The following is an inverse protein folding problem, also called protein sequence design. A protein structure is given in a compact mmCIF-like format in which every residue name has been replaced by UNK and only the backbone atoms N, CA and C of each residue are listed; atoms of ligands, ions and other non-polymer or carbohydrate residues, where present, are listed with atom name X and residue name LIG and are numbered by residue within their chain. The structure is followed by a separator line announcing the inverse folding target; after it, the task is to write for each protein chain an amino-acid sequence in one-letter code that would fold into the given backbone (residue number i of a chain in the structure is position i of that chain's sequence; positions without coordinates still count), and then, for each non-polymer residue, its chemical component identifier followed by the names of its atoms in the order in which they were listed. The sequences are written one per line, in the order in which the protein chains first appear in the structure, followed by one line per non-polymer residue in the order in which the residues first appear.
data_IF_625424629169
#
_entry.id   IF_625424629169
#
_cell.length_a   1.000
_cell.length_b   1.000
_cell.length_c   1.000
_cell.angle_alpha   90.00
_cell.angle_beta   90.00
_cell.angle_gamma   90.00
#
_symmetry.space_group_name_H-M   'P 1'
#
loop_
_entity.id
_entity.type
_entity.pdbx_description
1 polymer ?
#
# COMPACT_ATOMS: atom_id res chain seq x y z
N UNK A 1 -36.76 -10.93 17.85
CA UNK A 1 -35.87 -11.66 18.71
C UNK A 1 -34.57 -10.97 18.28
N UNK A 2 -33.59 -11.14 19.28
CA UNK A 2 -31.92 -9.96 19.23
C UNK A 2 -31.21 -11.07 18.80
N UNK A 3 -30.05 -10.55 18.51
CA UNK A 3 -28.82 -11.43 19.00
C UNK A 3 -28.31 -12.93 19.36
N UNK A 4 -28.60 -11.56 20.87
CA UNK A 4 -27.96 -12.74 22.47
C UNK A 4 -29.13 -14.05 21.79
N UNK A 5 -30.52 -13.80 22.18
CA UNK A 5 -31.70 -14.54 22.14
C UNK A 5 -31.14 -15.99 20.98
N UNK A 6 -30.38 -15.19 19.49
CA UNK A 6 -30.60 -16.35 18.77
C UNK A 6 -29.33 -16.77 18.82
N UNK A 7 -28.27 -16.33 19.47
CA UNK A 7 -26.65 -17.18 19.81
C UNK A 7 -27.51 -17.81 20.73
N UNK A 8 -28.19 -17.88 21.91
CA UNK A 8 -28.61 -18.25 23.13
C UNK A 8 -29.41 -19.98 22.57
N UNK A 9 -30.31 -19.67 21.98
CA UNK A 9 -30.84 -20.97 21.20
C UNK A 9 -30.17 -21.46 20.40
N UNK A 10 -29.59 -21.23 19.56
CA UNK A 10 -28.77 -22.09 18.58
C UNK A 10 -27.34 -22.54 19.88
N UNK A 11 -27.13 -22.45 20.60
CA UNK A 11 -26.61 -22.93 21.30
C UNK A 11 -26.78 -23.99 22.34
N UNK A 12 -28.20 -23.83 22.37
CA UNK A 12 -28.82 -24.78 23.43
C UNK A 12 -29.44 -25.75 22.71
N UNK A 13 -29.68 -25.47 21.23
CA UNK A 13 -29.82 -26.37 20.30
C UNK A 13 -29.13 -27.39 19.58
N UNK A 14 -28.00 -27.02 19.72
CA UNK A 14 -26.79 -27.95 19.76
C UNK A 14 -25.83 -28.67 20.22
N UNK A 15 -26.63 -28.13 21.71
CA UNK A 15 -25.77 -29.04 22.69
C UNK A 15 -26.95 -30.37 23.25
N UNK A 16 -28.37 -30.70 22.60
CA UNK A 16 -29.01 -31.65 22.62
C UNK A 16 -29.14 -32.52 21.61
N UNK A 17 -29.52 -33.93 21.97
CA UNK A 17 -29.25 -35.36 21.55
C UNK A 17 -30.10 -35.24 19.90
N UNK A 18 -31.18 -34.35 19.63
CA UNK A 18 -31.89 -34.42 18.88
C UNK A 18 -32.11 -33.06 17.82
N UNK A 19 -31.47 -32.89 16.89
CA UNK A 19 -31.29 -31.75 15.82
C UNK A 19 -32.35 -31.91 14.81
N UNK A 20 -33.56 -32.07 14.82
CA UNK A 20 -34.51 -31.46 13.76
C UNK A 20 -34.77 -30.20 13.79
N UNK A 21 -34.45 -29.73 12.71
CA UNK A 21 -34.31 -28.38 12.45
C UNK A 21 -36.01 -27.82 12.15
N UNK A 22 -36.22 -26.73 13.38
CA UNK A 22 -37.52 -26.06 13.33
C UNK A 22 -37.34 -24.65 12.92
N UNK A 23 -39.11 -23.93 12.82
CA UNK A 23 -39.07 -23.10 12.26
C UNK A 23 -38.10 -21.59 13.01
N UNK A 24 -37.64 -21.89 14.70
CA UNK A 24 -37.13 -21.53 15.63
C UNK A 24 -36.05 -21.37 15.38
N UNK A 25 -35.15 -22.27 14.94
CA UNK A 25 -33.64 -22.37 14.42
C UNK A 25 -33.39 -21.69 13.19
N UNK A 26 -34.72 -21.62 12.05
CA UNK A 26 -34.29 -20.97 10.89
C UNK A 26 -33.50 -19.29 11.06
N UNK A 27 -35.08 -18.97 12.01
CA UNK A 27 -35.22 -17.33 12.75
C UNK A 27 -34.19 -17.28 13.24
N UNK A 28 -33.69 -17.87 14.32
CA UNK A 28 -32.28 -17.34 14.92
C UNK A 28 -31.07 -17.77 13.97
N UNK A 29 -30.98 -18.23 13.01
CA UNK A 29 -30.09 -18.19 12.16
C UNK A 29 -30.05 -17.31 11.29
N UNK A 30 -30.80 -16.57 10.69
CA UNK A 30 -31.43 -16.00 9.86
C UNK A 30 -30.79 -14.36 10.83
N UNK A 31 -31.30 -14.09 11.91
CA UNK A 31 -30.99 -13.09 12.74
C UNK A 31 -29.50 -12.68 12.42
N UNK A 32 -28.93 -14.24 12.68
CA UNK A 32 -27.27 -14.03 13.19
C UNK A 32 -27.06 -13.47 11.71
N UNK A 33 -27.13 -13.99 10.17
CA UNK A 33 -26.81 -13.83 9.26
C UNK A 33 -26.73 -12.06 9.10
N UNK A 34 -28.45 -11.81 9.60
CA UNK A 34 -28.35 -10.42 8.93
C UNK A 34 -28.02 -9.62 9.98
N UNK A 35 -27.73 -10.20 11.14
CA UNK A 35 -26.32 -8.73 11.93
C UNK A 35 -25.48 -8.66 11.22
N UNK A 36 -24.82 -10.20 10.93
CA UNK A 36 -23.31 -10.29 10.00
C UNK A 36 -23.13 -9.12 9.00
N UNK A 37 -24.43 -9.54 8.23
CA UNK A 37 -24.71 -8.17 6.39
C UNK A 37 -23.92 -7.38 7.46
N UNK A 38 -25.41 -6.59 8.17
CA UNK A 38 -25.72 -5.38 8.37
C UNK A 38 -24.13 -5.18 9.41
N UNK A 39 -23.20 -5.41 9.81
CA UNK A 39 -22.05 -4.91 10.63
C UNK A 39 -20.97 -4.88 9.14
N UNK A 40 -20.86 -6.09 8.39
CA UNK A 40 -20.01 -5.61 7.75
C UNK A 40 -20.28 -4.93 6.42
N UNK A 41 -21.24 -4.61 6.44
CA UNK A 41 -21.71 -3.00 5.34
C UNK A 41 -21.15 -2.02 6.01
N UNK A 42 -21.99 -1.52 7.31
CA UNK A 42 -21.39 -0.54 8.43
C UNK A 42 -19.88 -0.50 8.36
N UNK A 43 -19.05 -1.78 8.32
CA UNK A 43 -17.89 -1.33 8.60
C UNK A 43 -17.26 -0.89 7.11
N UNK A 44 -17.71 -1.43 6.35
CA UNK A 44 -17.17 -1.02 5.06
C UNK A 44 -17.92 0.72 4.53
N UNK A 45 -19.20 1.09 4.76
CA UNK A 45 -19.66 2.28 5.26
C UNK A 45 -18.11 3.42 5.77
N UNK A 46 -17.84 2.92 6.72
CA UNK A 46 -17.07 3.24 7.97
C UNK A 46 -16.07 3.42 7.83
N UNK A 47 -15.00 2.62 6.26
CA UNK A 47 -13.61 2.61 5.80
C UNK A 47 -14.09 3.04 4.20
N UNK A 48 -14.90 3.27 3.58
CA UNK A 48 -15.15 3.52 2.25
C UNK A 48 -13.69 3.94 1.57
N UNK A 49 -13.21 4.94 2.17
CA UNK A 49 -11.76 5.40 1.39
C UNK A 49 -10.54 3.84 1.70
N UNK A 50 -10.19 3.70 2.37
CA UNK A 50 -9.79 2.49 2.63
C UNK A 50 -9.95 1.35 1.99
N UNK A 51 -11.08 0.66 2.05
CA UNK A 51 -11.55 -0.13 1.39
C UNK A 51 -11.51 0.25 -0.47
N UNK A 52 -11.62 1.50 -0.86
CA UNK A 52 -11.25 1.78 -2.13
C UNK A 52 -9.82 1.73 -2.84
N UNK A 53 -9.05 2.48 -1.84
CA UNK A 53 -7.45 1.94 -1.79
C UNK A 53 -7.02 0.60 -2.32
N UNK A 54 -7.78 -0.73 -0.81
CA UNK A 54 -7.26 -1.40 -0.36
C UNK A 54 -7.43 -2.25 -2.24
N UNK A 55 -8.74 -2.65 -2.34
CA UNK A 55 -9.70 -2.85 -3.69
C UNK A 55 -8.29 -2.17 -5.10
N UNK A 56 -8.27 -0.84 -5.10
CA UNK A 56 -7.02 -0.53 -6.24
C UNK A 56 -5.78 -1.50 -6.23
N UNK A 57 -5.04 -1.31 -4.92
CA UNK A 57 -3.83 -1.90 -4.78
C UNK A 57 -4.15 -3.54 -4.88
N UNK A 58 -4.73 -3.81 -4.97
CA UNK A 58 -4.89 -5.36 -4.85
C UNK A 58 -5.17 -5.67 -6.47
N UNK A 59 -6.00 -5.10 -6.90
CA UNK A 59 -6.02 -4.85 -8.58
C UNK A 59 -4.72 -5.05 -9.33
N UNK A 60 -3.84 -3.92 -8.69
CA UNK A 60 -2.51 -3.62 -9.72
C UNK A 60 -1.86 -4.89 -9.32
N UNK A 61 -1.72 -5.37 -7.95
CA UNK A 61 -0.94 -6.14 -7.31
C UNK A 61 -1.32 -7.84 -8.26
N UNK A 62 -2.43 -8.06 -8.44
CA UNK A 62 -2.91 -9.14 -9.32
C UNK A 62 -2.85 -8.88 -11.17
N UNK A 63 -2.38 -7.79 -11.29
CA UNK A 63 -2.29 -7.74 -13.01
C UNK A 63 -0.74 -8.05 -12.82
N UNK A 64 0.15 -7.33 -11.85
CA UNK A 64 1.45 -7.08 -11.20
C UNK A 64 1.85 -8.78 -11.72
N UNK A 65 1.03 -9.63 -11.15
CA UNK A 65 1.13 -11.05 -10.98
C UNK A 65 0.71 -12.14 -11.99
N UNK A 66 -0.44 -11.59 -12.16
CA UNK A 66 -1.10 -11.87 -13.12
C UNK A 66 -2.00 -13.38 -12.66
N UNK A 67 -2.34 -13.23 -11.67
CA UNK A 67 -3.48 -14.02 -10.79
C UNK A 67 -4.73 -13.41 -10.52
N UNK A 68 -5.94 -14.26 -10.27
CA UNK A 68 -7.06 -14.08 -9.05
C UNK A 68 -7.01 -13.75 -7.99
N UNK A 69 -8.37 -13.31 -7.71
CA UNK A 69 -8.37 -13.22 -6.24
C UNK A 69 -8.21 -14.22 -4.88
N UNK A 70 -8.25 -15.05 -5.43
CA UNK A 70 -8.00 -16.25 -4.76
C UNK A 70 -6.65 -17.16 -4.92
N UNK A 71 -5.61 -15.51 -5.31
CA UNK A 71 -4.34 -16.52 -4.91
C UNK A 71 -3.55 -15.79 -3.81
N UNK A 72 -2.90 -16.34 -2.85
CA UNK A 72 -2.84 -15.69 -2.18
C UNK A 72 -1.72 -14.75 -2.07
N UNK A 73 -1.02 -14.95 -3.11
CA UNK A 73 0.72 -13.71 -3.50
C UNK A 73 0.28 -12.18 -3.23
N UNK A 74 -0.86 -11.96 -4.51
CA UNK A 74 -1.39 -10.38 -4.16
C UNK A 74 -1.74 -9.88 -2.74
N UNK A 75 -2.40 -10.79 -2.04
CA UNK A 75 -3.00 -10.41 -0.57
C UNK A 75 -1.90 -10.80 0.63
N UNK A 76 -1.06 -11.36 0.74
CA UNK A 76 0.25 -11.35 1.10
C UNK A 76 1.07 -9.78 0.58
N UNK A 77 1.23 -9.41 -0.42
CA UNK A 77 2.33 -8.25 -0.56
C UNK A 77 1.22 -7.21 -0.23
N UNK A 78 0.14 -7.02 -0.66
CA UNK A 78 -1.10 -6.14 -0.13
C UNK A 78 -0.72 -5.98 1.79
N UNK A 79 -0.30 -6.95 2.18
CA UNK A 79 -0.74 -7.50 3.67
C UNK A 79 1.30 -6.77 4.26
N UNK A 80 2.16 -6.71 3.46
CA UNK A 80 3.23 -6.28 3.95
C UNK A 80 3.04 -4.58 3.72
N UNK A 81 3.07 -4.37 2.52
CA UNK A 81 2.45 -3.03 2.52
C UNK A 81 2.03 -2.05 3.73
N UNK A 82 0.37 -2.65 4.11
CA UNK A 82 -0.31 -2.19 5.31
C UNK A 82 0.42 -2.39 6.29
N UNK A 83 1.24 -3.49 6.53
CA UNK A 83 2.14 -3.42 7.92
C UNK A 83 3.08 -2.91 8.40
N UNK A 84 3.74 -2.04 7.11
CA UNK A 84 4.99 -1.37 7.24
C UNK A 84 4.41 -0.06 7.85
N UNK A 85 5.15 -0.04 8.63
CA UNK A 85 4.91 1.47 9.24
C UNK A 85 4.69 2.71 8.36
N UNK A 86 4.36 4.07 8.88
CA UNK A 86 4.29 5.50 7.64
C UNK A 86 5.49 5.78 7.91
N UNK A 87 6.64 5.64 8.70
CA UNK A 87 7.92 6.40 8.64
C UNK A 87 8.51 5.78 7.93
N UNK A 88 8.54 4.30 7.72
CA UNK A 88 9.64 3.69 7.11
C UNK A 88 8.96 3.82 5.22
N UNK A 89 7.51 3.65 4.78
CA UNK A 89 7.08 4.24 3.73
C UNK A 89 7.47 5.46 3.30
N UNK A 90 7.36 6.76 4.37
CA UNK A 90 8.03 7.98 3.95
C UNK A 90 9.52 8.15 3.49
N UNK A 91 10.52 7.39 4.58
CA UNK A 91 11.79 6.89 4.56
C UNK A 91 11.97 6.63 2.70
N UNK A 92 11.38 5.51 2.43
CA UNK A 92 11.33 4.69 0.84
C UNK A 92 10.62 5.99 0.02
N UNK A 93 10.16 6.55 0.34
CA UNK A 93 9.86 7.66 -0.61
C UNK A 93 10.68 8.83 -0.86
N UNK A 94 11.29 9.25 0.27
CA UNK A 94 12.46 10.41 0.32
C UNK A 94 13.43 10.10 -0.50
N UNK A 95 14.05 8.90 -0.20
CA UNK A 95 14.76 7.94 -1.06
C UNK A 95 14.75 7.98 -2.29
N UNK A 96 13.89 7.61 -2.71
CA UNK A 96 13.40 7.38 -4.00
C UNK A 96 12.91 8.69 -4.94
N UNK A 97 12.90 9.73 -3.83
CA UNK A 97 12.50 11.17 -4.44
C UNK A 97 14.15 11.78 -4.75
N UNK A 98 15.05 11.78 -4.00
CA UNK A 98 16.38 11.79 -4.27
C UNK A 98 17.21 11.28 -5.18
N UNK A 99 17.13 9.59 -5.44
CA UNK A 99 17.53 8.90 -5.69
C UNK A 99 17.03 9.33 -7.65
N UNK A 100 15.90 9.62 -7.58
CA UNK A 100 15.13 9.76 -9.18
C UNK A 100 16.28 11.38 -9.38
N UNK A 101 15.66 12.16 -8.68
CA UNK A 101 16.88 13.57 -9.32
C UNK A 101 18.25 13.35 -9.57
N UNK A 102 18.96 12.70 -8.77
CA UNK A 102 20.27 11.97 -8.83
C UNK A 102 20.65 11.05 -9.93
N UNK A 103 19.48 10.24 -10.36
CA UNK A 103 19.29 9.57 -12.03
C UNK A 103 18.73 10.93 -12.98
N UNK A 104 18.31 11.56 -12.91
CA UNK A 104 18.07 12.48 -13.68
C UNK A 104 19.67 13.49 -14.31
N UNK A 105 19.90 14.01 -13.20
CA UNK A 105 21.30 14.21 -13.41
C UNK A 105 22.45 13.55 -13.83
N UNK A 106 22.72 12.34 -14.06
CA UNK A 106 23.65 11.53 -14.65
C UNK A 106 22.90 11.02 -16.08
N UNK A 107 21.42 11.26 -16.18
CA UNK A 107 21.36 10.97 -17.71
C UNK A 107 21.08 12.14 -18.58
N UNK A 108 20.89 13.46 -17.97
CA UNK A 108 22.03 14.76 -18.30
C UNK A 108 23.12 14.66 -18.82
N UNK A 109 24.01 14.34 -17.91
CA UNK A 109 25.44 13.82 -18.13
C UNK A 109 25.76 13.06 -19.66
N UNK A 110 24.61 12.55 -20.11
CA UNK A 110 24.79 11.54 -21.06
C UNK A 110 25.09 9.94 -20.67
N UNK A 111 24.83 9.75 -19.54
CA UNK A 111 24.92 8.53 -18.70
C UNK A 111 23.36 7.82 -18.91
N UNK A 112 24.10 6.63 -19.28
CA UNK A 112 22.94 5.39 -19.28
C UNK A 112 22.61 4.53 -17.94
N UNK A 113 21.73 4.48 -17.27
CA UNK A 113 21.41 3.57 -16.42
C UNK A 113 20.91 2.20 -16.86
N UNK A 114 20.95 1.67 -16.93
CA UNK A 114 20.61 0.28 -17.99
C UNK A 114 21.31 -0.85 -16.91
N UNK A 115 20.31 -1.28 -16.60
CA UNK A 115 20.93 -2.61 -15.14
C UNK A 115 21.75 -3.84 -15.68
N UNK A 116 22.36 -3.58 -16.92
CA UNK A 116 23.09 -4.25 -17.92
C UNK A 116 24.67 -3.68 -17.92
N UNK A 117 24.51 -2.77 -18.07
CA UNK A 117 25.46 -1.90 -18.27
C UNK A 117 26.58 -0.54 -17.06
N UNK A 118 26.85 -1.49 -15.84
CA UNK A 118 28.09 -1.09 -14.74
C UNK A 118 29.22 -0.95 -15.49
N UNK A 119 29.79 -1.17 -16.90
CA UNK A 119 30.51 -0.86 -17.68
C UNK A 119 31.22 0.10 -18.44
N UNK A 120 29.99 0.99 -18.46
CA UNK A 120 29.93 2.13 -19.69
C UNK A 120 30.55 3.38 -18.84
N UNK A 121 31.07 3.24 -17.78
CA UNK A 121 31.51 4.79 -17.04
C UNK A 121 32.45 4.97 -17.04
N UNK A 122 33.74 3.83 -17.02
CA UNK A 122 34.99 3.72 -16.99
C UNK A 122 35.24 4.02 -18.76
N UNK A 123 34.53 4.02 -19.53
CA UNK A 123 34.54 3.73 -21.02
C UNK A 123 34.85 5.53 -21.39
N UNK A 124 33.49 6.18 -20.88
CA UNK A 124 33.16 7.33 -21.58
C UNK A 124 33.82 8.53 -20.62
N UNK A 125 35.33 8.81 -20.78
CA UNK A 125 35.26 10.44 -19.99
C UNK A 125 34.36 11.15 -20.11
N UNK A 126 34.00 11.71 -21.40
CA UNK A 126 33.13 12.46 -21.15
C UNK A 126 32.03 12.94 -20.71
N UNK A 127 31.04 11.44 -20.63
CA UNK A 127 30.30 11.76 -19.32
C UNK A 127 30.45 11.71 -18.08
N UNK A 128 31.71 11.59 -17.63
CA UNK A 128 32.11 12.11 -16.67
C UNK A 128 32.60 13.34 -16.51
N UNK A 129 33.07 13.74 -17.64
CA UNK A 129 33.77 15.67 -17.65
C UNK A 129 32.33 16.28 -17.69
N UNK A 130 30.90 15.71 -18.94
CA UNK A 130 29.90 16.70 -18.61
C UNK A 130 29.16 16.68 -16.83
N UNK A 131 29.12 15.54 -16.59
CA UNK A 131 28.92 15.74 -14.85
C UNK A 131 29.17 16.04 -14.28
N UNK A 132 30.57 16.43 -14.25
CA UNK A 132 31.79 17.36 -13.50
C UNK A 132 31.56 19.30 -13.96
N UNK A 133 31.48 19.15 -15.29
CA UNK A 133 30.80 20.43 -15.12
C UNK A 133 29.63 20.55 -14.72
N UNK A 134 28.03 19.78 -15.02
CA UNK A 134 26.94 20.09 -14.53
C UNK A 134 27.00 20.02 -13.13
N UNK A 135 28.02 19.70 -12.19
CA UNK A 135 28.08 20.06 -10.62
C UNK A 135 29.00 20.88 -10.35
N UNK A 136 29.55 21.19 -11.30
CA UNK A 136 30.56 23.22 -11.20
C UNK A 136 29.13 23.87 -10.77
N UNK A 137 28.15 23.48 -11.27
CA UNK A 137 26.74 24.05 -10.71
C UNK A 137 26.06 23.94 -9.34
N UNK A 138 26.83 25.10 -8.40
CA UNK A 138 26.49 24.94 -6.81
C UNK A 138 25.21 24.17 -6.24
N UNK A 139 23.84 24.48 -7.16
CA UNK A 139 22.57 23.99 -6.71
C UNK A 139 23.02 22.47 -7.19
N UNK A 140 23.35 21.61 -8.06
CA UNK A 140 23.49 20.17 -8.47
C UNK A 140 24.54 19.83 -7.77
N UNK A 141 25.27 20.17 -7.31
CA UNK A 141 26.13 19.63 -6.66
C UNK A 141 25.76 18.83 -5.10
N UNK A 142 24.94 20.15 -4.56
CA UNK A 142 24.19 19.14 -3.56
C UNK A 142 23.24 18.72 -3.99
N UNK A 143 22.53 18.67 -4.92
CA UNK A 143 21.33 18.08 -5.14
C UNK A 143 21.79 16.22 -5.80
N UNK A 144 23.45 16.65 -5.87
CA UNK A 144 23.80 15.30 -6.54
C UNK A 144 24.25 14.31 -5.59
N UNK A 145 24.91 15.23 -4.23
CA UNK A 145 25.81 14.41 -3.21
C UNK A 145 25.04 14.56 -1.99
N UNK A 146 24.25 15.33 -1.66
CA UNK A 146 23.47 15.27 -0.43
C UNK A 146 21.82 14.86 -0.72
N UNK A 147 20.84 14.88 0.41
CA UNK A 147 19.58 14.38 -0.36
C UNK A 147 19.07 16.19 -0.09
N UNK A 148 18.49 16.61 -1.45
CA UNK A 148 17.56 17.80 -1.43
C UNK A 148 16.47 17.86 -0.38
N UNK A 149 15.89 16.70 -0.30
CA UNK A 149 14.67 16.19 0.39
C UNK A 149 15.01 15.46 2.13
N UNK A 150 14.43 16.18 2.94
CA UNK A 150 14.02 15.80 4.10
C UNK A 150 13.01 14.79 4.21
N UNK A 151 13.20 13.41 5.20
CA UNK A 151 12.05 12.92 5.57
C UNK A 151 11.11 13.64 6.20
N UNK A 152 11.47 15.10 7.02
CA UNK A 152 10.34 15.86 7.49
C UNK A 152 9.67 16.55 7.18
N UNK A 153 10.37 17.13 5.61
CA UNK A 153 9.91 17.54 4.58
C UNK A 153 8.75 17.19 3.93
N UNK A 154 9.13 15.78 3.57
CA UNK A 154 8.11 14.87 2.97
C UNK A 154 7.25 14.81 3.80
N UNK A 155 7.84 13.87 4.99
CA UNK A 155 6.48 13.67 6.13
C UNK A 155 5.51 14.44 5.49
N UNK A 156 5.75 15.89 6.20
CA UNK A 156 5.01 17.05 6.28
C UNK A 156 3.79 17.17 5.14
N UNK A 157 4.74 17.10 3.84
CA UNK A 157 3.77 17.62 2.41
C UNK A 157 2.47 16.09 2.34
N UNK A 158 3.12 15.15 2.86
CA UNK A 158 2.10 13.85 2.61
C UNK A 158 0.86 14.36 3.49
N UNK A 159 1.43 14.27 5.13
CA UNK A 159 0.26 14.48 6.11
C UNK A 159 -0.82 15.63 5.59
N UNK A 160 -0.16 16.85 5.12
CA UNK A 160 -1.04 18.38 4.54
C UNK A 160 -1.62 17.58 3.56
N UNK A 161 -1.79 16.63 2.36
CA UNK A 161 -2.07 16.26 1.30
C UNK A 161 -3.52 15.50 2.12
N UNK A 162 -3.05 14.66 3.19
CA UNK A 162 -4.19 13.17 3.76
C UNK A 162 -4.91 14.11 4.55
N UNK A 163 -4.61 15.53 5.11
CA UNK A 163 -5.59 16.53 5.90
C UNK A 163 -6.23 16.94 5.16
N UNK A 164 -6.12 17.29 3.79
CA UNK A 164 -7.01 17.89 2.45
C UNK A 164 -7.58 17.10 2.05
N UNK A 165 -7.41 15.82 2.63
CA UNK A 165 -8.29 14.79 1.82
C UNK A 165 -9.72 14.20 2.37
N UNK A 166 -9.37 14.89 4.12
CA UNK A 166 -10.98 14.61 4.30
C UNK A 166 -12.11 15.98 4.57
N UNK A 167 -12.93 15.51 3.51
CA UNK A 167 -13.94 16.28 3.93
C UNK A 167 -14.78 15.82 4.57
#
# INVERSE_FOLDING_TARGET
MNLNQAIEHLSMRLQGTHLEVNNQDKKAFNCMLEYINTTLDESFKRNKNFANLYAYCLGFLMDMFQTTIDNPIPHKELHKIIDTSFENIIEDITNKMNNRLRCSLLKHAGGQLDKQQLVSFQKNGKVVENLIKLLSISNNRNAFLENVWSVEEVSRGIKVQLENFNP
#
